data_IF_792322616685
#
_entry.id   IF_792322616685
#
_cell.length_a   1.000
_cell.length_b   1.000
_cell.length_c   1.000
_cell.angle_alpha   90.00
_cell.angle_beta   90.00
_cell.angle_gamma   90.00
#
_symmetry.space_group_name_H-M   'P 1'
#
loop_
_entity.id
_entity.type
_entity.pdbx_description
1 polymer ?
#
# COMPACT_ATOMS: atom_id res chain seq x y z
N UNK A 1 29.31 -47.27 18.38
CA UNK A 1 29.70 -45.62 18.69
C UNK A 1 29.38 -45.37 16.99
N UNK A 2 27.97 -45.79 16.44
CA UNK A 2 27.04 -45.30 15.53
C UNK A 2 26.07 -44.57 15.66
N UNK A 3 25.38 -44.85 16.92
CA UNK A 3 23.91 -43.78 16.63
C UNK A 3 23.94 -43.19 17.40
N UNK A 4 24.68 -42.17 17.85
CA UNK A 4 25.08 -40.88 18.70
C UNK A 4 25.19 -39.83 17.77
N UNK A 5 25.64 -39.99 16.82
CA UNK A 5 26.35 -39.01 15.60
C UNK A 5 24.78 -38.73 15.02
N UNK A 6 24.03 -39.76 14.52
CA UNK A 6 23.08 -39.00 13.87
C UNK A 6 21.80 -37.79 14.60
N UNK A 7 21.36 -38.29 15.80
CA UNK A 7 20.79 -37.62 15.97
C UNK A 7 20.82 -35.47 16.75
N UNK A 8 22.09 -36.07 16.55
CA UNK A 8 22.65 -34.43 16.33
C UNK A 8 22.55 -33.52 15.39
N UNK A 9 22.84 -34.22 13.78
CA UNK A 9 22.25 -33.94 12.91
C UNK A 9 20.97 -33.43 12.45
N UNK A 10 19.79 -34.02 13.37
CA UNK A 10 18.60 -34.00 12.95
C UNK A 10 18.00 -32.82 14.11
N UNK A 11 18.77 -32.34 14.77
CA UNK A 11 18.27 -31.48 15.54
C UNK A 11 19.50 -29.80 15.10
N UNK A 12 19.70 -29.39 13.91
CA UNK A 12 19.98 -28.38 13.24
C UNK A 12 18.89 -27.88 12.22
N UNK A 13 17.77 -28.66 11.84
CA UNK A 13 17.03 -28.12 11.00
C UNK A 13 15.96 -27.83 12.06
N UNK A 14 15.87 -27.59 12.95
CA UNK A 14 14.42 -27.10 13.88
C UNK A 14 14.65 -25.85 13.83
N UNK A 15 13.52 -25.09 13.22
CA UNK A 15 12.83 -23.92 13.56
C UNK A 15 13.30 -22.96 12.31
N UNK A 16 13.07 -22.82 11.06
CA UNK A 16 12.61 -22.05 9.82
C UNK A 16 10.66 -21.75 10.78
N UNK A 17 11.19 -20.75 11.80
CA UNK A 17 10.05 -19.98 12.02
C UNK A 17 9.23 -19.37 11.28
N UNK A 18 8.70 -20.12 10.27
CA UNK A 18 7.57 -18.76 9.33
C UNK A 18 7.18 -17.52 9.77
N UNK A 19 8.03 -16.93 10.38
CA UNK A 19 7.71 -14.99 10.55
C UNK A 19 6.99 -14.60 9.69
N UNK A 20 6.20 -14.52 9.11
CA UNK A 20 5.20 -13.21 8.77
C UNK A 20 6.04 -11.75 8.17
N UNK A 21 6.14 -10.60 7.25
CA UNK A 21 6.74 -9.63 7.07
C UNK A 21 6.83 -9.14 8.00
N UNK A 22 7.85 -8.66 9.34
CA UNK A 22 7.90 -7.94 9.97
C UNK A 22 7.85 -6.59 9.30
N UNK A 23 6.27 -5.44 9.51
CA UNK A 23 6.42 -4.48 9.27
C UNK A 23 6.18 -3.53 10.63
N UNK A 24 6.77 -3.94 11.82
CA UNK A 24 6.44 -2.80 12.70
C UNK A 24 7.92 -3.06 13.56
N UNK A 25 8.38 -1.85 13.66
CA UNK A 25 9.47 -1.64 14.83
C UNK A 25 8.85 -0.41 15.98
N UNK A 26 8.94 -1.39 17.61
CA UNK A 26 8.48 0.05 18.13
C UNK A 26 6.95 0.33 18.50
N UNK A 27 5.93 -0.34 17.48
CA UNK A 27 5.01 -0.25 17.04
C UNK A 27 4.19 1.11 15.60
N UNK A 28 5.70 1.57 15.30
CA UNK A 28 5.24 2.24 13.84
C UNK A 28 6.47 1.08 13.22
N UNK A 29 6.09 1.35 11.46
CA UNK A 29 6.32 0.68 10.64
C UNK A 29 7.92 0.63 10.85
N UNK A 30 8.22 -0.29 9.94
CA UNK A 30 10.04 -0.47 10.19
C UNK A 30 10.96 0.80 9.59
N UNK A 31 11.70 0.98 10.40
CA UNK A 31 12.56 1.75 10.16
C UNK A 31 12.07 3.91 10.12
N UNK A 32 11.37 3.68 10.63
CA UNK A 32 10.25 4.83 11.14
C UNK A 32 11.07 6.18 11.59
N UNK A 33 11.89 5.69 12.68
CA UNK A 33 12.91 6.51 13.69
C UNK A 33 13.55 7.46 12.78
N UNK A 34 14.28 6.38 11.54
CA UNK A 34 15.69 6.90 10.45
C UNK A 34 14.61 7.74 9.54
N UNK A 35 14.10 8.30 9.73
CA UNK A 35 12.91 9.09 8.43
C UNK A 35 12.69 10.50 9.26
N UNK A 36 12.69 11.27 8.35
CA UNK A 36 12.24 13.23 8.65
C UNK A 36 11.21 12.44 9.40
N UNK A 37 11.36 13.96 10.67
CA UNK A 37 9.68 14.02 11.18
C UNK A 37 9.25 16.21 10.41
N UNK A 38 10.62 16.83 10.08
CA UNK A 38 10.11 18.22 9.47
C UNK A 38 10.59 18.10 7.79
N UNK A 39 9.96 18.71 7.32
CA UNK A 39 10.03 19.23 5.81
C UNK A 39 11.29 19.97 5.62
N UNK A 40 12.21 20.98 6.98
CA UNK A 40 13.04 21.60 6.86
C UNK A 40 14.90 20.52 7.48
N UNK A 41 14.49 19.07 7.42
CA UNK A 41 15.18 18.14 7.88
C UNK A 41 15.53 17.73 6.19
N UNK A 42 14.53 17.70 5.05
CA UNK A 42 14.99 17.16 3.87
C UNK A 42 15.73 17.89 3.06
N UNK A 43 16.83 17.25 2.47
CA UNK A 43 18.07 17.30 1.53
C UNK A 43 17.71 18.95 0.65
N UNK A 44 18.07 20.06 0.47
CA UNK A 44 17.45 21.34 -0.08
C UNK A 44 18.38 22.38 -0.65
N UNK A 45 18.63 22.50 -1.86
CA UNK A 45 19.51 23.71 -2.50
C UNK A 45 19.56 24.35 -2.39
N UNK A 46 20.17 25.15 -2.85
CA UNK A 46 20.85 26.76 -2.30
C UNK A 46 19.40 27.66 -2.61
N UNK A 47 18.85 27.11 -4.07
CA UNK A 47 18.16 27.74 -4.03
C UNK A 47 16.62 27.89 -3.39
N UNK A 48 16.44 27.15 -2.27
CA UNK A 48 15.34 26.61 -1.28
C UNK A 48 14.78 25.59 -1.97
N UNK A 49 14.66 24.86 -2.84
CA UNK A 49 14.44 23.82 -3.49
C UNK A 49 14.49 22.50 -2.73
N UNK A 50 13.38 21.70 -2.23
CA UNK A 50 13.54 20.72 -1.21
C UNK A 50 13.62 19.29 -2.29
N UNK A 51 14.60 18.67 -2.39
CA UNK A 51 15.04 17.54 -3.37
C UNK A 51 15.69 16.33 -2.53
N UNK A 52 14.17 15.82 -1.97
CA UNK A 52 14.54 14.37 -1.71
C UNK A 52 14.83 13.22 -2.84
N UNK A 53 14.86 12.37 -1.91
CA UNK A 53 15.66 11.36 -3.26
C UNK A 53 14.71 9.93 -3.15
N UNK A 54 13.44 10.07 -3.80
CA UNK A 54 12.57 8.57 -3.59
C UNK A 54 13.02 7.24 -4.25
N UNK A 55 14.26 7.01 -4.44
CA UNK A 55 15.24 5.90 -4.44
C UNK A 55 15.76 5.18 -3.08
N UNK A 56 15.85 6.05 -1.97
CA UNK A 56 15.89 5.54 -0.72
C UNK A 56 14.94 5.70 -0.05
N UNK A 57 14.68 4.40 0.49
CA UNK A 57 13.98 3.87 1.48
C UNK A 57 13.15 5.19 2.38
N UNK A 58 14.28 5.44 3.46
CA UNK A 58 14.01 6.91 4.62
C UNK A 58 13.68 7.88 4.03
N UNK A 59 13.92 8.10 2.84
CA UNK A 59 13.23 9.40 1.89
C UNK A 59 11.92 9.36 1.43
N UNK A 60 11.84 8.25 0.49
CA UNK A 60 10.75 7.56 0.28
C UNK A 60 9.47 7.54 1.89
N UNK A 61 9.69 7.11 2.59
CA UNK A 61 9.09 6.57 3.82
C UNK A 61 8.75 7.94 4.50
N UNK A 62 9.88 9.04 4.67
CA UNK A 62 9.30 10.38 4.90
C UNK A 62 8.55 11.48 4.21
N UNK A 63 8.13 11.06 3.20
CA UNK A 63 7.15 11.89 2.29
C UNK A 63 5.59 11.24 3.34
N UNK A 64 5.54 10.23 3.45
CA UNK A 64 4.60 9.32 4.38
C UNK A 64 4.31 10.15 5.99
N UNK A 65 5.93 10.18 6.29
CA UNK A 65 5.51 10.62 8.16
C UNK A 65 5.02 12.29 7.56
N UNK A 66 5.65 13.06 6.77
CA UNK A 66 5.32 14.47 6.67
C UNK A 66 3.92 14.96 6.47
N UNK A 67 3.12 14.21 5.27
CA UNK A 67 2.36 13.69 5.12
C UNK A 67 1.01 13.50 6.39
N UNK A 68 1.06 12.83 7.09
CA UNK A 68 0.74 12.02 8.14
C UNK A 68 0.29 13.12 9.30
N UNK A 69 1.82 13.98 9.52
CA UNK A 69 1.52 15.45 10.25
C UNK A 69 1.18 16.18 9.97
N UNK A 70 1.39 16.53 8.90
CA UNK A 70 0.90 18.13 7.87
C UNK A 70 -0.63 17.90 7.96
N UNK A 71 -1.49 16.40 8.17
CA UNK A 71 -2.64 16.61 7.96
C UNK A 71 -3.64 16.33 8.76
N UNK A 72 -3.18 16.39 10.01
CA UNK A 72 -3.26 15.73 11.24
C UNK A 72 -4.17 16.66 11.93
N UNK A 73 -3.98 17.61 12.08
CA UNK A 73 -4.98 18.49 12.23
C UNK A 73 -6.64 18.92 11.52
N UNK A 74 -6.35 18.34 10.29
CA UNK A 74 -7.57 18.03 9.39
C UNK A 74 -8.28 16.58 9.59
N UNK A 75 -8.11 15.54 10.86
CA UNK A 75 -8.32 14.16 10.50
C UNK A 75 -9.47 14.08 11.85
N UNK A 76 -9.89 14.95 12.22
CA UNK A 76 -10.95 15.12 13.30
C UNK A 76 -12.07 13.45 12.97
N UNK A 77 -12.87 14.12 12.01
CA UNK A 77 -13.69 12.95 11.95
C UNK A 77 -12.75 11.51 11.50
N UNK A 78 -11.68 11.13 11.02
CA UNK A 78 -11.26 9.40 11.39
C UNK A 78 -11.15 9.06 12.80
N UNK A 79 -10.78 9.93 13.64
CA UNK A 79 -10.82 9.59 14.93
C UNK A 79 -10.05 10.28 15.95
N UNK A 80 -9.60 9.98 17.20
CA UNK A 80 -9.53 11.05 18.38
C UNK A 80 -7.58 10.69 18.19
N UNK A 81 -6.98 9.74 17.69
CA UNK A 81 -5.68 9.32 17.55
C UNK A 81 -5.17 9.82 16.78
N UNK A 82 -3.80 9.90 16.66
CA UNK A 82 -2.67 10.50 15.58
C UNK A 82 -2.37 9.22 14.69
N UNK A 83 -2.58 7.91 15.02
CA UNK A 83 -2.97 6.44 13.97
C UNK A 83 -4.07 6.21 13.10
N UNK A 84 -4.92 7.74 13.38
CA UNK A 84 -6.58 7.08 12.83
C UNK A 84 -6.47 7.53 11.05
N UNK A 85 -5.59 8.78 10.92
CA UNK A 85 -5.33 8.48 9.43
C UNK A 85 -5.05 7.66 8.30
N UNK A 86 -5.54 7.42 7.40
CA UNK A 86 -6.28 6.74 6.63
C UNK A 86 -5.05 6.64 5.53
N UNK A 87 -3.87 7.64 5.45
CA UNK A 87 -2.42 7.81 5.13
C UNK A 87 -1.95 6.62 6.34
N UNK A 88 -1.73 6.00 7.39
CA UNK A 88 -1.38 4.88 7.52
C UNK A 88 -0.93 3.73 7.26
N UNK A 89 -1.85 3.66 6.10
CA UNK A 89 -1.82 1.97 5.18
C UNK A 89 -0.50 2.34 4.25
N UNK A 90 -0.25 3.46 3.79
CA UNK A 90 0.97 3.21 2.75
C UNK A 90 2.14 3.33 3.27
N UNK A 91 2.94 3.93 4.50
CA UNK A 91 4.04 4.00 5.02
C UNK A 91 4.48 2.17 5.22
N UNK A 92 3.19 0.71 6.20
CA UNK A 92 3.42 -0.33 6.39
C UNK A 92 3.31 -0.89 5.40
N UNK A 93 2.25 -0.52 3.72
CA UNK A 93 2.78 -1.17 2.42
C UNK A 93 4.70 -1.21 2.36
N UNK A 94 4.86 0.43 2.33
CA UNK A 94 6.05 0.30 2.07
C UNK A 94 7.04 0.01 2.96
N UNK A 95 6.68 -0.31 4.49
CA UNK A 95 7.48 -1.53 5.29
C UNK A 95 7.52 -2.83 4.60
N UNK A 96 6.63 -3.30 4.42
CA UNK A 96 6.29 -4.35 4.03
C UNK A 96 7.07 -4.69 2.75
N UNK A 97 6.95 -3.73 1.84
CA UNK A 97 8.36 -4.04 0.59
C UNK A 97 9.42 -4.57 0.53
N UNK A 98 9.70 -3.17 1.39
CA UNK A 98 11.26 -3.27 2.31
C UNK A 98 11.32 -4.83 3.25
N UNK A 99 11.03 -4.99 3.45
CA UNK A 99 10.95 -6.31 4.49
C UNK A 99 11.16 -7.78 3.93
N UNK A 100 10.23 -7.62 2.69
CA UNK A 100 9.91 -8.93 2.07
C UNK A 100 10.60 -9.04 0.63
N UNK A 101 11.85 -7.91 0.28
CA UNK A 101 12.54 -7.73 -0.68
C UNK A 101 11.96 -7.27 -1.64
N UNK A 102 10.78 -6.96 -1.90
CA UNK A 102 10.09 -6.09 -3.71
C UNK A 102 10.72 -4.55 -3.52
N UNK A 103 11.08 -4.24 -2.43
CA UNK A 103 12.16 -2.96 -3.20
C UNK A 103 13.47 -3.66 -4.11
N UNK A 104 14.16 -4.30 -3.76
CA UNK A 104 15.32 -4.37 -4.25
C UNK A 104 15.17 -4.86 -5.67
N UNK A 105 16.43 -4.89 -6.19
CA UNK A 105 16.72 -5.13 -8.06
C UNK A 105 16.29 -6.59 -8.53
N UNK A 106 15.09 -6.44 -8.63
CA UNK A 106 15.01 -8.42 -9.80
C UNK A 106 15.58 -8.73 -10.64
N UNK A 107 16.40 -7.96 -10.95
CA UNK A 107 17.17 -8.65 -12.42
C UNK A 107 18.31 -8.90 -11.95
N UNK A 108 19.28 -8.86 -10.89
CA UNK A 108 20.01 -9.32 -10.27
C UNK A 108 21.48 -8.27 -11.39
N UNK A 109 21.20 -7.80 -12.14
CA UNK A 109 21.92 -6.03 -12.91
C UNK A 109 22.56 -5.42 -12.02
N UNK A 110 22.17 -5.29 -10.86
CA UNK A 110 22.51 -4.41 -9.33
C UNK A 110 22.58 -5.44 -8.38
N UNK A 111 23.28 -4.42 -7.01
CA UNK A 111 23.22 -4.77 -5.49
C UNK A 111 22.04 -4.44 -4.93
N UNK A 112 21.41 -2.95 -5.60
CA UNK A 112 20.49 -2.47 -4.78
C UNK A 112 19.20 -2.89 -4.08
N UNK A 113 18.91 -2.86 -2.71
CA UNK A 113 18.25 -3.37 -1.98
C UNK A 113 18.43 -4.72 -1.40
N UNK A 114 19.59 -5.55 -1.88
CA UNK A 114 20.47 -6.91 -1.66
C UNK A 114 21.14 -6.58 -0.33
N UNK A 115 21.45 -7.42 0.04
CA UNK A 115 22.60 -7.53 1.51
C UNK A 115 23.51 -7.39 1.48
N UNK A 116 24.14 -7.10 0.07
CA UNK A 116 25.37 -7.22 -0.84
C UNK A 116 25.81 -5.53 -1.29
N UNK A 117 24.84 -4.95 -1.44
CA UNK A 117 24.64 -3.64 -1.57
C UNK A 117 23.78 -2.89 -0.09
N UNK A 118 23.35 -1.60 -1.09
CA UNK A 118 22.43 -0.72 -0.15
C UNK A 118 21.41 -1.27 0.16
N UNK A 119 21.08 -1.72 1.62
CA UNK A 119 19.53 -2.39 1.85
C UNK A 119 18.42 -1.30 1.63
N UNK A 120 18.99 -0.20 1.82
CA UNK A 120 17.48 0.72 1.58
C UNK A 120 17.32 1.52 0.21
N UNK A 121 18.26 1.36 -0.50
CA UNK A 121 18.34 1.08 -1.97
C UNK A 121 17.09 1.04 -2.67
N UNK A 122 15.82 1.58 -3.25
CA UNK A 122 15.14 1.20 -4.39
C UNK A 122 15.17 1.04 -5.14
N UNK A 123 15.08 0.12 -5.74
CA UNK A 123 15.40 -0.22 -7.72
C UNK A 123 14.52 0.22 -8.55
N UNK A 124 14.81 0.94 -9.58
CA UNK A 124 14.27 1.37 -10.89
C UNK A 124 13.59 0.40 -11.15
N UNK A 125 14.15 -1.23 -11.29
CA UNK A 125 13.61 -2.43 -11.99
C UNK A 125 12.77 -2.93 -11.55
N UNK A 126 12.49 -2.83 -9.98
CA UNK A 126 11.19 -3.05 -9.14
C UNK A 126 9.82 -2.80 -9.47
N UNK A 127 9.26 -3.38 -9.77
CA UNK A 127 7.63 -3.02 -10.03
C UNK A 127 7.24 -2.67 -8.91
N UNK A 128 7.16 -3.40 -7.73
CA UNK A 128 6.65 -2.66 -6.50
C UNK A 128 6.95 -1.35 -6.19
N UNK A 129 8.38 -1.14 -6.16
CA UNK A 129 9.06 -0.21 -6.14
C UNK A 129 8.63 1.11 -7.05
N UNK A 130 8.29 0.79 -8.04
CA UNK A 130 7.53 1.53 -8.72
C UNK A 130 5.83 2.08 -8.96
N UNK A 131 4.79 0.98 -8.50
CA UNK A 131 3.60 1.18 -8.07
C UNK A 131 3.65 2.17 -6.70
N UNK A 132 4.62 1.70 -6.00
CA UNK A 132 4.70 2.33 -4.91
C UNK A 132 5.13 3.89 -5.12
N UNK A 133 6.17 4.09 -5.91
CA UNK A 133 6.26 5.56 -6.26
C UNK A 133 4.71 6.34 -6.65
N UNK A 134 3.89 5.78 -7.15
CA UNK A 134 2.74 6.45 -7.64
C UNK A 134 1.74 6.91 -6.42
N UNK A 135 1.71 5.58 -4.93
CA UNK A 135 1.26 5.77 -4.03
C UNK A 135 2.17 6.73 -3.58
N UNK A 136 3.73 7.25 -3.44
CA UNK A 136 4.07 8.09 -2.39
C UNK A 136 4.72 9.57 -3.12
N UNK A 137 4.97 8.81 -4.15
CA UNK A 137 5.66 10.66 -4.89
C UNK A 137 4.48 11.30 -5.49
N UNK A 138 3.57 11.15 -5.93
CA UNK A 138 2.34 11.77 -6.01
C UNK A 138 1.33 12.54 -5.14
N UNK A 139 1.01 11.65 -4.11
CA UNK A 139 0.63 12.99 -3.21
C UNK A 139 1.39 13.88 -2.58
N UNK A 140 2.70 13.37 -2.39
CA UNK A 140 3.79 14.03 -1.83
C UNK A 140 4.04 15.57 -2.33
N UNK A 141 3.72 15.36 -3.70
CA UNK A 141 4.17 16.39 -4.48
C UNK A 141 2.27 17.70 -4.18
N UNK A 142 1.52 16.75 -4.80
CA UNK A 142 0.42 17.43 -4.42
C UNK A 142 0.54 17.82 -3.43
N UNK A 143 0.43 17.49 -2.14
CA UNK A 143 0.25 17.90 -0.53
C UNK A 143 1.22 19.11 -0.48
N UNK A 144 2.56 19.24 -0.98
CA UNK A 144 3.36 20.15 -1.32
C UNK A 144 3.13 21.31 -1.87
N UNK A 145 2.52 21.24 -3.58
CA UNK A 145 1.59 22.48 -4.24
C UNK A 145 0.04 22.62 -3.29
N UNK A 146 -0.39 21.81 -2.44
CA UNK A 146 -1.48 22.66 -1.73
C UNK A 146 -1.13 23.06 -0.44
N UNK A 147 0.36 23.20 -0.25
CA UNK A 147 1.04 23.67 0.74
C UNK A 147 0.96 22.93 2.36
N UNK A 148 0.47 21.45 2.44
CA UNK A 148 1.57 21.02 3.53
C UNK A 148 2.61 20.92 3.71
N UNK A 149 3.54 21.41 3.06
CA UNK A 149 4.62 20.74 3.33
C UNK A 149 5.65 22.62 3.41
N UNK A 150 4.26 23.61 3.73
CA UNK A 150 4.88 24.63 3.83
C UNK A 150 4.57 25.89 2.62
N UNK A 151 3.98 26.71 2.99
CA UNK A 151 3.55 27.82 2.13
C UNK A 151 4.43 27.96 0.77
N UNK A 152 4.06 27.86 -0.73
CA UNK A 152 5.36 27.90 -1.70
C UNK A 152 6.55 26.95 -1.88
N UNK A 153 6.70 25.97 -0.44
CA UNK A 153 7.40 25.08 -0.88
C UNK A 153 7.07 24.57 -1.97
N UNK A 154 9.03 24.61 -2.68
CA UNK A 154 9.59 23.85 -4.23
C UNK A 154 9.80 22.69 -3.67
N UNK A 155 9.69 21.70 -4.04
CA UNK A 155 9.59 20.11 -4.53
C UNK A 155 10.35 19.70 -5.68
N UNK A 156 11.46 19.14 -5.62
CA UNK A 156 11.81 18.50 -7.40
C UNK A 156 12.42 17.36 -6.11
N UNK A 157 11.72 16.37 -6.87
CA UNK A 157 12.14 14.76 -6.67
C UNK A 157 14.01 14.64 -7.29
N UNK A 158 14.53 13.81 -6.68
CA UNK A 158 15.83 13.66 -7.79
C UNK A 158 15.35 12.40 -8.49
N UNK A 159 16.53 11.99 -9.35
CA UNK A 159 16.19 10.97 -10.34
C UNK A 159 17.20 10.07 -10.25
N UNK A 160 17.93 8.94 -10.83
CA UNK A 160 18.82 8.18 -10.88
C UNK A 160 19.23 8.37 -12.24
N UNK A 161 20.02 8.51 -12.72
CA UNK A 161 21.28 9.04 -13.60
C UNK A 161 20.46 7.98 -14.66
N UNK A 162 19.99 8.65 -15.93
CA UNK A 162 19.24 7.57 -17.15
C UNK A 162 18.53 6.65 -17.19
N UNK A 163 17.27 7.25 -15.76
CA UNK A 163 15.60 7.18 -15.49
C UNK A 163 15.13 8.34 -16.39
N UNK A 164 14.15 8.23 -16.67
CA UNK A 164 13.50 8.99 -17.34
C UNK A 164 11.96 9.21 -17.61
N UNK A 165 11.29 7.88 -16.95
CA UNK A 165 10.08 7.22 -17.02
C UNK A 165 9.37 7.74 -16.13
N UNK A 166 9.98 8.49 -14.75
CA UNK A 166 9.13 9.01 -13.46
C UNK A 166 9.46 10.71 -13.55
N UNK A 167 7.45 11.05 -13.23
CA UNK A 167 8.01 12.30 -13.27
C UNK A 167 8.52 12.89 -12.06
N UNK A 168 9.16 13.80 -11.87
CA UNK A 168 9.37 14.53 -10.76
C UNK A 168 9.28 15.78 -10.11
N UNK A 169 8.30 16.51 -10.46
CA UNK A 169 7.99 17.80 -10.12
C UNK A 169 6.21 17.58 -10.25
N UNK A 170 5.48 18.58 -9.50
CA UNK A 170 4.12 18.62 -9.60
C UNK A 170 3.82 18.70 -10.92
N UNK A 171 4.17 19.91 -11.14
CA UNK A 171 3.79 20.39 -12.85
C UNK A 171 4.38 19.18 -14.04
N UNK A 172 5.28 18.12 -13.62
CA UNK A 172 5.67 17.04 -14.63
C UNK A 172 4.56 15.90 -14.39
N UNK A 173 4.07 15.54 -13.03
CA UNK A 173 3.19 14.93 -12.67
C UNK A 173 1.93 14.82 -13.41
N UNK A 174 1.12 16.83 -12.82
CA UNK A 174 0.14 16.46 -13.51
C UNK A 174 -0.14 16.82 -15.33
N UNK A 175 1.12 16.97 -15.96
CA UNK A 175 1.12 16.88 -17.10
C UNK A 175 0.94 15.45 -17.57
N UNK A 176 1.55 14.40 -17.07
CA UNK A 176 1.83 13.30 -17.31
C UNK A 176 0.63 12.06 -16.81
N UNK A 177 0.35 12.93 -15.80
CA UNK A 177 -1.17 11.45 -14.77
C UNK A 177 -1.59 12.78 -13.82
N UNK A 178 -2.41 13.62 -15.14
CA UNK A 178 -3.72 14.83 -14.52
C UNK A 178 -4.94 14.00 -13.59
N UNK A 179 -5.16 12.71 -13.82
CA UNK A 179 -6.39 12.17 -12.90
C UNK A 179 -6.10 11.93 -11.61
N UNK A 180 -4.64 10.80 -11.64
CA UNK A 180 -4.14 10.91 -10.48
C UNK A 180 -3.64 12.46 -9.61
N UNK A 181 -3.02 13.15 -10.23
CA UNK A 181 -2.70 14.63 -8.95
C UNK A 181 -3.77 15.39 -9.20
N UNK A 182 -5.08 15.28 -10.11
CA UNK A 182 -6.35 16.45 -9.16
C UNK A 182 -7.02 15.46 -8.50
N UNK A 183 -6.97 14.40 -8.45
CA UNK A 183 -7.87 13.64 -7.04
C UNK A 183 -6.80 13.37 -6.32
N UNK A 184 -5.96 13.64 -5.77
CA UNK A 184 -4.72 14.03 -4.61
C UNK A 184 -5.21 15.57 -4.54
N UNK A 185 -5.58 16.36 -5.32
CA UNK A 185 -5.71 17.62 -5.24
C UNK A 185 -7.05 18.05 -4.12
N UNK A 186 -7.76 17.21 -5.07
CA UNK A 186 -9.06 16.70 -4.52
C UNK A 186 -9.11 16.61 -3.02
N UNK A 187 -8.17 15.92 -2.13
CA UNK A 187 -8.39 15.26 -1.45
C UNK A 187 -8.25 16.14 -0.40
N UNK A 188 -6.39 16.59 -0.52
CA UNK A 188 -5.58 17.48 0.30
C UNK A 188 -7.14 19.24 0.47
N UNK A 189 -7.54 19.06 -0.41
CA UNK A 189 -8.88 20.30 -0.18
C UNK A 189 -9.92 19.89 -0.03
N UNK A 190 -10.39 18.98 0.18
CA UNK A 190 -11.77 18.12 1.03
C UNK A 190 -10.78 18.36 2.38
N UNK A 191 -9.52 17.96 2.81
CA UNK A 191 -9.40 18.01 4.46
C UNK A 191 -9.18 19.46 4.94
N UNK A 192 -8.95 20.32 3.70
CA UNK A 192 -8.78 21.69 4.16
C UNK A 192 -10.54 22.84 4.81
N UNK A 193 -11.37 22.25 3.48
CA UNK A 193 -12.59 22.35 4.27
C UNK A 193 -13.62 21.54 4.94
N UNK A 194 -13.19 20.27 5.54
CA UNK A 194 -13.59 19.79 6.10
C UNK A 194 -13.85 20.44 7.79
N UNK A 195 -13.36 21.12 8.55
CA UNK A 195 -13.37 22.32 9.72
C UNK A 195 -14.86 22.86 9.57
N UNK A 196 -15.23 23.06 8.49
CA UNK A 196 -16.46 23.99 8.10
C UNK A 196 -17.47 23.06 7.63
N UNK A 197 -17.51 22.19 7.62
CA UNK A 197 -19.01 20.92 7.31
C UNK A 197 -19.30 20.75 8.26
N UNK A 198 -21.05 21.25 7.75
CA UNK A 198 -22.08 21.13 9.35
C UNK A 198 -22.59 19.58 9.01
N UNK A 199 -22.00 18.68 8.17
CA UNK A 199 -22.80 17.12 7.78
C UNK A 199 -22.18 16.56 9.27
N UNK A 200 -22.96 15.23 9.35
CA UNK A 200 -22.97 14.65 10.48
C UNK A 200 -21.51 13.54 10.34
N UNK A 201 -20.38 13.99 11.52
CA UNK A 201 -19.29 13.20 11.85
C UNK A 201 -18.76 11.96 10.63
N UNK A 202 -19.85 11.17 10.44
CA UNK A 202 -19.48 9.59 9.85
C UNK A 202 -20.18 10.26 8.30
N UNK A 203 -20.91 11.15 7.86
CA UNK A 203 -21.06 11.40 6.62
C UNK A 203 -19.67 12.51 6.29
N UNK A 204 -18.81 12.98 7.01
CA UNK A 204 -17.71 13.66 6.93
C UNK A 204 -16.64 12.54 6.71
N UNK A 205 -16.52 11.47 7.38
CA UNK A 205 -15.12 10.64 7.75
C UNK A 205 -15.26 9.66 6.07
N UNK A 206 -16.42 9.60 5.98
CA UNK A 206 -17.35 8.78 5.00
C UNK A 206 -16.78 9.12 3.65
N UNK A 207 -17.15 10.70 3.12
CA UNK A 207 -17.13 11.95 2.31
C UNK A 207 -15.63 11.84 2.45
N UNK A 208 -14.07 12.51 3.05
CA UNK A 208 -12.90 11.59 3.33
C UNK A 208 -12.13 10.69 2.59
N UNK A 209 -12.70 10.24 3.41
CA UNK A 209 -12.47 8.68 2.66
C UNK A 209 -12.68 7.87 1.46
N UNK A 210 -13.52 8.47 0.70
CA UNK A 210 -13.78 8.51 -0.90
C UNK A 210 -12.77 9.10 -1.31
N UNK A 211 -12.56 10.30 -1.01
CA UNK A 211 -11.74 11.54 -1.96
C UNK A 211 -10.22 10.59 -1.59
N UNK A 212 -9.97 10.22 -0.63
CA UNK A 212 -8.43 9.64 -0.31
C UNK A 212 -8.39 8.21 -1.16
N UNK A 213 -9.87 7.68 -1.29
CA UNK A 213 -9.63 6.15 -2.30
C UNK A 213 -9.76 6.46 -3.95
N UNK A 214 -10.36 7.40 -3.93
CA UNK A 214 -10.39 7.80 -5.26
C UNK A 214 -8.90 8.66 -5.95
N UNK A 215 -8.51 8.87 -4.96
CA UNK A 215 -6.96 9.20 -5.33
C UNK A 215 -6.08 8.13 -5.40
N UNK A 216 -6.13 7.46 -4.45
CA UNK A 216 -5.23 5.93 -4.53
C UNK A 216 -5.55 5.36 -5.43
N UNK A 217 -7.04 5.03 -5.83
CA UNK A 217 -7.32 3.95 -6.97
C UNK A 217 -6.44 4.48 -8.34
N UNK A 218 -6.75 5.78 -8.42
CA UNK A 218 -6.30 6.59 -9.62
C UNK A 218 -4.66 6.69 -9.99
N UNK A 219 -3.62 6.46 -8.63
CA UNK A 219 -2.84 6.47 -8.75
C UNK A 219 -2.29 4.75 -8.67
N UNK A 220 -3.05 3.68 -8.82
CA UNK A 220 -2.98 2.70 -8.92
C UNK A 220 -3.02 2.36 -10.35
N UNK A 221 -3.98 3.05 -11.00
CA UNK A 221 -4.74 2.41 -12.35
C UNK A 221 -3.33 3.20 -13.31
N UNK A 222 -2.82 4.69 -13.20
CA UNK A 222 -1.68 5.21 -13.39
C UNK A 222 -0.39 4.40 -13.56
N UNK A 223 -0.31 3.86 -12.74
CA UNK A 223 0.73 2.98 -12.14
C UNK A 223 0.98 1.39 -13.01
N UNK A 224 0.07 1.68 -14.26
CA UNK A 224 0.02 0.33 -15.31
C UNK A 224 1.30 0.67 -15.92
N UNK A 225 2.12 1.97 -16.04
CA UNK A 225 2.91 2.14 -16.51
C UNK A 225 4.78 1.75 -16.56
N UNK A 226 4.08 0.53 -14.83
CA UNK A 226 5.56 0.14 -14.25
C UNK A 226 4.96 -1.49 -14.93
N UNK A 227 4.42 -1.89 -15.88
CA UNK A 227 3.63 -2.76 -15.81
C UNK A 227 4.66 -4.01 -16.90
N UNK A 228 5.72 -3.14 -17.56
CA UNK A 228 7.14 -3.78 -17.96
C UNK A 228 8.06 -4.52 -16.99
N UNK A 229 7.84 -3.78 -15.83
CA UNK A 229 8.94 -4.53 -14.73
C UNK A 229 8.53 -5.58 -14.30
N UNK A 230 7.08 -6.39 -14.70
CA UNK A 230 6.83 -7.85 -14.09
C UNK A 230 7.35 -8.79 -14.79
N UNK A 231 8.15 -8.17 -16.13
CA UNK A 231 9.02 -9.41 -16.79
C UNK A 231 9.93 -9.87 -16.15
N UNK A 232 10.89 -9.24 -14.83
CA UNK A 232 11.33 -9.78 -14.18
C UNK A 232 11.11 -10.54 -12.63
N UNK A 233 9.81 -10.98 -12.94
CA UNK A 233 9.47 -11.54 -11.79
C UNK A 233 8.52 -13.18 -12.21
N UNK A 234 8.79 -14.09 -11.54
CA UNK A 234 7.81 -15.21 -11.88
C UNK A 234 6.06 -14.77 -11.41
N UNK A 235 6.08 -16.26 -12.25
CA UNK A 235 4.39 -15.82 -12.81
C UNK A 235 3.57 -15.85 -11.54
N UNK A 236 4.07 -17.06 -10.39
CA UNK A 236 3.42 -16.75 -9.15
C UNK A 236 3.12 -15.14 -8.80
N UNK A 237 4.59 -14.48 -8.65
CA UNK A 237 4.27 -13.37 -8.15
C UNK A 237 3.55 -12.50 -8.96
N UNK A 238 4.39 -12.16 -10.22
CA UNK A 238 2.91 -11.55 -10.91
C UNK A 238 1.44 -11.84 -11.11
N UNK A 239 1.11 -13.10 -10.70
CA UNK A 239 -0.43 -13.05 -10.57
C UNK A 239 -0.96 -12.38 -8.76
N UNK A 240 0.28 -12.61 -8.29
CA UNK A 240 -0.31 -11.90 -6.53
C UNK A 240 -0.28 -10.95 -6.88
N UNK A 241 0.80 -9.58 -7.22
CA UNK A 241 0.83 -8.79 -7.86
C UNK A 241 -0.64 -8.29 -8.28
N UNK A 242 -1.03 -8.90 -9.06
CA UNK A 242 -2.48 -8.61 -10.45
C UNK A 242 -3.69 -8.73 -9.02
N UNK A 243 -3.58 -9.87 -8.39
CA UNK A 243 -4.64 -10.41 -7.46
C UNK A 243 -4.95 -8.99 -6.20
N UNK A 244 -3.80 -8.48 -5.56
CA UNK A 244 -3.20 -7.13 -4.96
C UNK A 244 -3.69 -5.88 -5.40
N UNK A 245 -3.95 -6.09 -6.48
CA UNK A 245 -4.35 -4.62 -7.40
C UNK A 245 -6.26 -5.00 -7.60
N UNK A 246 -6.43 -5.92 -7.74
CA UNK A 246 -7.45 -5.78 -7.90
C UNK A 246 -8.65 -6.25 -6.76
N UNK A 247 -7.91 -6.80 -5.24
CA UNK A 247 -8.23 -6.24 -4.17
C UNK A 247 -8.74 -4.99 -3.32
N UNK A 248 -7.56 -4.17 -4.25
CA UNK A 248 -7.99 -2.64 -3.49
C UNK A 248 -9.09 -1.82 -4.40
N UNK A 249 -9.81 -2.61 -5.53
CA UNK A 249 -10.81 -2.78 -5.58
C UNK A 249 -12.39 -2.17 -4.69
N UNK A 250 -12.33 -3.54 -3.77
CA UNK A 250 -13.23 -4.04 -2.88
C UNK A 250 -12.80 -2.64 -1.64
N UNK A 251 -11.77 -2.75 -1.29
CA UNK A 251 -11.41 -1.81 -0.38
C UNK A 251 -11.94 -0.62 -0.44
N UNK A 252 -11.19 0.10 -1.61
CA UNK A 252 -11.63 1.66 -2.06
C UNK A 252 -13.30 1.70 -1.93
N UNK A 253 -13.97 0.61 -2.63
CA UNK A 253 -15.20 1.06 -2.77
C UNK A 253 -16.06 0.97 -1.21
N UNK A 254 -15.72 0.13 -0.21
CA UNK A 254 -15.58 0.26 0.86
C UNK A 254 -15.56 1.79 1.72
N UNK A 255 -14.73 2.37 1.09
CA UNK A 255 -14.33 3.57 2.06
C UNK A 255 -13.68 2.88 3.21
N UNK A 256 -12.50 2.09 3.04
CA UNK A 256 -11.80 1.53 4.12
C UNK A 256 -10.89 2.17 4.95
N UNK A 257 -10.95 2.59 5.86
CA UNK A 257 -10.15 3.35 6.57
C UNK A 257 -8.67 2.63 7.48
N UNK A 258 -7.94 2.76 6.27
CA UNK A 258 -6.46 1.85 6.76
C UNK A 258 -5.92 3.24 8.15
N UNK A 259 -6.05 3.26 9.11
CA UNK A 259 -5.60 3.68 10.23
C UNK A 259 -4.43 2.51 10.47
N UNK A 260 -3.75 2.83 11.53
CA UNK A 260 -2.27 2.22 11.81
C UNK A 260 -2.49 0.77 12.29
N UNK A 261 -3.63 0.89 12.88
CA UNK A 261 -4.06 -0.44 13.84
C UNK A 261 -4.55 -1.48 12.50
N UNK A 262 -5.48 -0.95 12.03
CA UNK A 262 -6.38 -1.72 10.75
C UNK A 262 -5.69 -2.30 9.46
N UNK A 263 -4.57 -1.08 9.14
CA UNK A 263 -3.46 -1.83 8.16
C UNK A 263 -2.46 -2.81 8.38
N UNK A 264 -2.42 -2.95 10.25
CA UNK A 264 -1.64 -3.46 10.03
C UNK A 264 -2.14 -5.08 10.33
N UNK A 265 -3.28 -5.26 10.57
CA UNK A 265 -4.34 -6.39 10.78
C UNK A 265 -3.79 -7.32 9.27
N UNK A 266 -4.11 -6.31 8.14
CA UNK A 266 -4.11 -6.63 6.70
C UNK A 266 -2.86 -6.96 6.15
N UNK A 267 -1.84 -6.01 6.17
CA UNK A 267 -0.51 -6.41 5.90
C UNK A 267 0.55 -7.18 6.79
N UNK A 268 0.03 -7.65 7.58
CA UNK A 268 0.86 -8.49 8.64
C UNK A 268 0.84 -9.90 7.66
N UNK A 269 -0.77 -10.56 7.41
CA UNK A 269 -0.97 -11.64 6.84
C UNK A 269 -0.19 -12.07 5.39
N UNK A 270 0.39 -10.62 4.63
CA UNK A 270 1.07 -10.66 3.42
C UNK A 270 2.14 -11.55 3.37
N UNK A 271 2.41 -12.03 2.05
CA UNK A 271 3.67 -13.08 2.05
C UNK A 271 4.82 -12.15 2.31
N UNK A 272 5.82 -12.54 3.06
CA UNK A 272 6.96 -12.75 3.78
C UNK A 272 8.23 -12.28 2.87
N UNK A 273 8.53 -13.30 1.62
CA UNK A 273 8.83 -12.63 0.50
C UNK A 273 8.69 -12.53 -0.75
N UNK A 274 9.37 -12.26 -2.10
CA UNK A 274 9.09 -12.66 -3.09
C UNK A 274 8.30 -13.99 -3.74
N UNK A 275 7.49 -14.08 -4.42
CA UNK A 275 6.81 -15.55 -3.87
C UNK A 275 7.64 -16.19 -5.63
N UNK A 276 8.19 -17.58 -5.54
CA UNK A 276 9.33 -18.08 -6.81
C UNK A 276 8.09 -18.84 -7.88
N UNK A 277 8.60 -19.04 -8.62
CA UNK A 277 8.16 -20.29 -9.52
C UNK A 277 7.82 -21.91 -9.22
N UNK A 278 6.84 -22.38 -8.66
CA UNK A 278 6.38 -23.62 -7.63
C UNK A 278 5.61 -23.42 -6.68
N UNK A 279 5.35 -21.54 -6.51
CA UNK A 279 5.04 -21.33 -5.09
C UNK A 279 3.23 -21.47 -5.34
N UNK A 280 2.23 -22.29 -5.07
CA UNK A 280 0.80 -22.16 -4.83
C UNK A 280 0.20 -22.05 -3.60
N UNK A 281 -0.44 -21.18 -3.14
CA UNK A 281 -1.37 -21.38 -1.91
C UNK A 281 -2.22 -22.09 -2.10
N UNK A 282 -3.07 -22.83 -0.88
CA UNK A 282 -2.31 -22.76 0.50
C UNK A 282 -1.63 -23.18 1.03
N UNK A 283 -0.51 -24.23 0.11
CA UNK A 283 0.23 -25.00 0.59
C UNK A 283 1.59 -24.74 0.36
N UNK A 284 2.16 -23.40 0.57
CA UNK A 284 3.47 -23.05 0.58
C UNK A 284 4.02 -23.19 1.54
N UNK A 285 5.27 -24.17 1.52
CA UNK A 285 5.73 -24.64 2.99
C UNK A 285 6.50 -23.47 3.68
N UNK A 286 7.13 -23.06 3.55
CA UNK A 286 7.59 -22.15 3.88
C UNK A 286 7.27 -20.25 4.30
N UNK A 287 5.67 -20.40 3.96
CA UNK A 287 5.00 -19.63 4.36
C UNK A 287 3.85 -19.75 5.31
N UNK A 288 3.90 -18.66 6.81
CA UNK A 288 3.09 -19.34 7.85
C UNK A 288 1.62 -19.74 7.03
N UNK A 289 0.35 -20.24 8.35
CA UNK A 289 -0.97 -20.37 7.55
C UNK A 289 -2.10 -19.18 7.27
N UNK A 290 -1.48 -18.19 7.66
CA UNK A 290 -1.92 -16.64 7.75
C UNK A 290 -1.76 -16.30 6.15
N UNK A 291 -0.08 -16.16 6.26
CA UNK A 291 0.48 -15.88 4.50
C UNK A 291 -0.29 -16.61 3.43
N UNK A 292 -0.25 -18.29 3.96
CA UNK A 292 -1.19 -18.67 2.80
C UNK A 292 -2.62 -18.94 2.66
N UNK A 293 -3.29 -18.38 3.28
CA UNK A 293 -5.09 -17.72 3.25
C UNK A 293 -4.79 -16.60 2.71
N UNK A 294 -4.04 -15.57 3.28
CA UNK A 294 -4.71 -14.43 2.40
C UNK A 294 -3.80 -14.53 0.97
N UNK A 295 -3.15 -15.31 0.42
CA UNK A 295 -2.75 -15.54 -0.83
C UNK A 295 -3.73 -15.95 -1.31
N UNK A 296 -4.42 -17.39 -0.72
CA UNK A 296 -5.34 -17.74 -1.53
C UNK A 296 -7.06 -16.78 -1.67
N UNK A 297 -7.21 -16.11 -0.87
CA UNK A 297 -8.26 -15.37 -0.56
C UNK A 297 -8.15 -14.39 -1.61
N UNK A 298 -6.88 -13.85 -1.75
CA UNK A 298 -6.85 -12.40 -3.18
C UNK A 298 -6.96 -13.52 -4.55
N UNK A 299 -6.58 -14.59 -4.13
CA UNK A 299 -6.61 -15.17 -6.00
C UNK A 299 -7.90 -15.46 -6.34
N UNK A 300 -8.30 -16.02 -4.90
CA UNK A 300 -10.18 -16.53 -5.30
C UNK A 300 -11.06 -15.14 -5.58
N UNK A 301 -10.66 -14.40 -5.31
CA UNK A 301 -11.95 -12.60 -5.24
C UNK A 301 -11.36 -12.21 -6.54
N UNK A 302 -9.86 -12.48 -7.16
CA UNK A 302 -9.22 -12.35 -8.56
C UNK A 302 -10.11 -13.29 -9.43
N UNK A 303 -10.43 -14.51 -9.12
CA UNK A 303 -10.52 -16.00 -10.41
C UNK A 303 -12.17 -15.77 -10.28
N UNK A 304 -12.63 -15.50 -9.23
CA UNK A 304 -14.47 -14.99 -9.44
C UNK A 304 -14.75 -14.06 -10.30
N UNK A 305 -14.09 -13.53 -9.80
CA UNK A 305 -14.57 -11.86 -10.66
C UNK A 305 -13.84 -11.85 -12.53
N UNK A 306 -13.09 -12.50 -12.55
CA UNK A 306 -12.27 -12.51 -14.11
C UNK A 306 -13.10 -13.84 -14.84
N UNK A 307 -13.90 -14.61 -13.96
CA UNK A 307 -14.95 -15.92 -14.09
C UNK A 307 -15.93 -15.03 -14.60
N UNK A 308 -16.35 -13.88 -13.64
CA UNK A 308 -17.91 -12.96 -13.75
C UNK A 308 -17.66 -12.27 -14.45
N UNK A 309 -16.54 -11.85 -15.44
CA UNK A 309 -16.25 -10.89 -16.27
C UNK A 309 -16.57 -9.62 -15.77
N UNK A 310 -15.97 -9.22 -14.51
CA UNK A 310 -15.55 -8.27 -13.71
C UNK A 310 -17.16 -7.75 -13.17
N UNK A 311 -18.12 -8.52 -13.16
CA UNK A 311 -19.23 -8.11 -12.42
C UNK A 311 -19.12 -8.42 -11.01
N UNK A 312 -18.46 -9.23 -10.27
CA UNK A 312 -18.10 -9.33 -8.87
C UNK A 312 -17.57 -7.84 -8.39
N UNK A 313 -17.00 -7.40 -8.74
CA UNK A 313 -16.54 -5.72 -8.21
C UNK A 313 -17.54 -4.33 -8.63
N UNK A 314 -18.29 -4.76 -9.80
CA UNK A 314 -18.95 -4.41 -10.03
C UNK A 314 -20.71 -4.07 -8.99
N UNK A 315 -21.08 -5.43 -8.83
CA UNK A 315 -21.86 -5.41 -7.94
C UNK A 315 -21.50 -5.05 -6.68
N UNK A 316 -20.29 -5.02 -6.20
CA UNK A 316 -19.93 -4.36 -5.17
C UNK A 316 -19.78 -2.96 -5.10
N UNK A 317 -19.54 -2.39 -6.00
CA UNK A 317 -19.53 -0.70 -6.05
C UNK A 317 -20.62 -0.49 -5.49
N UNK A 318 -21.47 -1.18 -6.82
CA UNK A 318 -22.78 -0.72 -6.77
C UNK A 318 -23.65 -0.99 -4.95
N UNK A 319 -23.48 -2.03 -4.16
CA UNK A 319 -23.80 -2.12 -3.29
C UNK A 319 -22.91 -1.03 -2.07
N UNK A 320 -22.06 -0.75 -2.57
CA UNK A 320 -21.45 0.28 -1.49
C UNK A 320 -22.14 1.70 -1.77
N UNK A 321 -23.39 1.61 -1.96
CA UNK A 321 -23.77 3.20 -2.22
C UNK A 321 -24.14 3.86 -1.60
N UNK A 322 -24.24 3.58 -0.21
CA UNK A 322 -24.59 4.70 1.35
C UNK A 322 -23.61 4.73 2.18
N UNK A 323 -23.23 5.40 3.12
CA UNK A 323 -22.41 5.55 4.20
C UNK A 323 -22.44 3.96 5.27
N UNK A 324 -24.00 3.70 5.58
CA UNK A 324 -24.47 2.71 6.25
C UNK A 324 -23.61 1.25 5.44
N UNK A 325 -23.94 1.21 4.05
CA UNK A 325 -23.79 0.28 3.90
C UNK A 325 -22.44 0.03 3.32
N UNK A 326 -21.35 1.18 3.06
CA UNK A 326 -19.91 0.67 3.33
C UNK A 326 -19.49 0.66 4.45
N UNK A 327 -19.78 0.98 5.72
CA UNK A 327 -20.01 0.21 7.11
C UNK A 327 -19.83 -0.98 7.17
N UNK A 328 -21.04 -1.95 6.65
CA UNK A 328 -21.25 -3.35 6.68
C UNK A 328 -20.25 -3.91 5.62
N UNK A 329 -19.70 -3.41 4.54
CA UNK A 329 -18.69 -3.82 3.62
C UNK A 329 -17.48 -3.75 4.24
N UNK A 330 -17.19 -3.01 5.16
CA UNK A 330 -15.80 -2.71 6.00
C UNK A 330 -15.63 -4.06 6.67
N UNK A 331 -16.80 -3.88 7.26
CA UNK A 331 -16.90 -5.54 8.36
C UNK A 331 -16.83 -6.75 7.81
N UNK A 332 -17.52 -6.93 6.51
CA UNK A 332 -17.19 -7.90 5.36
C UNK A 332 -15.55 -8.45 5.14
N UNK A 333 -15.14 -7.51 4.74
CA UNK A 333 -14.03 -7.55 4.37
C UNK A 333 -13.39 -7.77 5.08
N UNK A 334 -12.76 -7.45 6.62
CA UNK A 334 -12.52 -7.61 7.73
C UNK A 334 -12.91 -9.22 8.23
N UNK A 335 -13.86 -9.65 8.41
CA UNK A 335 -13.95 -11.29 8.13
C UNK A 335 -13.69 -12.37 7.08
N UNK A 336 -13.75 -11.66 5.77
CA UNK A 336 -13.28 -12.67 4.61
C UNK A 336 -11.92 -12.53 4.78
N UNK A 337 -10.89 -11.64 4.81
CA UNK A 337 -9.74 -11.39 5.31
C UNK A 337 -8.79 -12.44 6.61
N UNK A 338 -9.27 -12.10 7.85
CA UNK A 338 -9.40 -12.54 9.10
C UNK A 338 -9.63 -13.63 9.73
N UNK A 339 -11.02 -13.52 9.44
CA UNK A 339 -11.77 -14.75 9.95
C UNK A 339 -11.74 -16.43 8.74
N UNK A 340 -10.73 -17.23 8.59
CA UNK A 340 -10.35 -18.55 7.83
C UNK A 340 -11.78 -19.05 8.00
N UNK A 341 -12.69 -19.31 8.67
CA UNK A 341 -13.71 -20.17 8.93
C UNK A 341 -15.16 -18.89 7.95
N UNK A 342 -14.71 -17.83 7.57
CA UNK A 342 -15.81 -16.97 7.10
C UNK A 342 -15.69 -17.61 5.47
N UNK A 343 -17.11 -18.27 5.69
CA UNK A 343 -16.75 -18.66 3.78
C UNK A 343 -17.17 -17.71 2.80
N UNK A 344 -16.17 -18.03 1.62
CA UNK A 344 -16.71 -17.14 0.49
C UNK A 344 -17.90 -17.26 -0.41
N UNK A 345 -18.36 -18.25 -0.22
CA UNK A 345 -20.14 -18.24 -0.38
C UNK A 345 -20.78 -17.28 0.41
N UNK A 346 -20.93 -17.34 1.64
CA UNK A 346 -21.47 -15.87 2.78
C UNK A 346 -21.02 -15.02 2.17
N UNK A 347 -20.26 -14.46 1.35
CA UNK A 347 -19.68 -12.96 1.06
C UNK A 347 -20.14 -12.68 -0.31
N UNK A 348 -20.17 -14.10 -1.15
CA UNK A 348 -21.29 -13.63 -2.66
C UNK A 348 -22.82 -13.74 -2.34
N UNK A 349 -23.35 -14.34 -1.37
CA UNK A 349 -24.85 -14.23 -1.07
C UNK A 349 -25.41 -13.05 -0.42
N UNK A 350 -24.06 -12.14 0.39
CA UNK A 350 -24.49 -10.89 1.09
C UNK A 350 -24.55 -10.02 -0.07
N UNK A 351 -23.32 -10.19 -0.77
CA UNK A 351 -23.40 -9.37 -2.00
C UNK A 351 -24.23 -9.47 -2.91
N UNK A 352 -24.71 -9.95 -3.21
CA UNK A 352 -26.12 -10.19 -4.05
C UNK A 352 -27.63 -9.65 -3.37
N UNK A 353 -27.59 -10.12 -1.89
CA UNK A 353 -28.54 -9.48 -1.17
C UNK A 353 -28.32 -7.91 -1.40
N UNK A 354 -27.10 -7.02 -0.86
CA UNK A 354 -26.54 -5.90 -0.87
C UNK A 354 -27.06 -4.88 -2.21
N UNK A 355 -26.61 -5.80 -3.11
CA UNK A 355 -26.79 -5.42 -4.73
C UNK A 355 -28.27 -4.74 -5.03
N UNK A 356 -29.29 -5.47 -4.00
CA UNK A 356 -30.71 -5.33 -4.55
C UNK A 356 -31.40 -3.95 -4.01
N UNK A 357 -30.74 -4.07 -2.61
CA UNK A 357 -31.33 -3.10 -1.57
C UNK A 357 -30.67 -1.75 -1.79
N UNK A 358 -29.90 -1.37 -3.39
CA UNK A 358 -29.33 0.32 -4.21
C UNK A 358 -29.79 -0.58 -5.67
#
# INVERSE_FOLDING_TARGET
>A
MLHVTVLWLLLACGVSLSSSAVILENGMPVQWEQTVGEVSELPTQKNGTITPDPWHFHHRMSFYRLMIAATNPFMGSMGTNASDSPIWGLPLQLAWMLTSGRLADPTNATTCGLQTGDTMCISTQSWWGCVNYFASALPFLSAAEQGFMGAGAKVQLQVPAGVEDYCTTYTDCAARYPDAMSKWDAFFQGLKAEPESVVPENEKKDSLLGLYWTAQMASTYASAACNARQSSYSSAEVSFANSWLNAAEYVSAAHFQTSLEKAVRFLTPLPSRVLQSGDSAPNIADLSKEENHTLYIFNWMKNINTLLGGTLVRLWKSAMCSVTTREKGREMLEQLLLDPSYATNTFMAIITGMSTSC
#
